data_IF_277761111514
#
_entry.id   IF_277761111514
#
_cell.length_a   1.000
_cell.length_b   1.000
_cell.length_c   1.000
_cell.angle_alpha   90.00
_cell.angle_beta   90.00
_cell.angle_gamma   90.00
#
_symmetry.space_group_name_H-M   'P 1'
#
loop_
_entity.id
_entity.type
_entity.pdbx_description
1 polymer ?
#
# COMPACT_ATOMS: atom_id res chain seq x y z
N UNK A 1 -22.72 18.05 44.29
CA UNK A 1 -21.48 18.59 43.50
C UNK A 1 -20.48 17.93 43.90
N UNK A 2 -19.93 16.92 42.88
CA UNK A 2 -18.56 15.80 42.91
C UNK A 2 -17.42 16.50 41.84
N UNK A 3 -16.54 16.83 42.41
CA UNK A 3 -15.83 17.56 40.94
C UNK A 3 -14.66 15.85 41.12
N UNK A 4 -15.03 15.17 40.09
CA UNK A 4 -14.21 14.44 39.80
C UNK A 4 -12.41 14.36 39.76
N UNK A 5 -11.37 14.37 40.55
CA UNK A 5 -10.03 14.92 40.52
C UNK A 5 -9.42 14.39 39.47
N UNK A 6 -9.11 15.21 38.01
CA UNK A 6 -8.18 15.03 37.26
C UNK A 6 -6.82 14.82 37.89
N UNK A 7 -6.73 13.20 37.90
CA UNK A 7 -5.32 12.76 38.29
C UNK A 7 -4.33 13.62 36.97
N UNK A 8 -3.49 14.14 37.88
CA UNK A 8 -2.17 14.67 37.71
C UNK A 8 -1.46 13.61 36.19
N UNK A 9 -1.55 13.18 35.18
CA UNK A 9 -0.91 12.54 34.36
C UNK A 9 0.74 12.99 34.62
N UNK A 10 1.63 12.47 34.80
CA UNK A 10 2.92 12.56 34.80
C UNK A 10 3.43 13.99 33.57
N UNK A 11 3.89 15.03 33.71
CA UNK A 11 3.83 16.45 32.46
C UNK A 11 5.58 16.50 32.49
N UNK A 12 6.05 14.82 32.24
CA UNK A 12 7.65 14.76 32.39
C UNK A 12 7.67 15.09 30.17
N UNK A 13 8.53 15.97 30.22
CA UNK A 13 8.98 16.13 28.43
C UNK A 13 9.28 15.41 27.63
N UNK A 14 8.67 14.55 27.69
CA UNK A 14 8.78 12.75 26.72
C UNK A 14 7.01 12.60 26.55
N UNK A 15 6.17 12.66 28.10
CA UNK A 15 4.81 12.69 27.67
C UNK A 15 3.98 13.90 27.00
N UNK A 16 4.87 14.68 26.97
CA UNK A 16 4.63 16.15 26.21
C UNK A 16 4.22 15.57 25.02
N UNK A 17 5.90 15.14 24.60
CA UNK A 17 6.54 15.18 23.10
C UNK A 17 5.47 13.99 22.25
N UNK A 18 5.26 12.65 23.23
CA UNK A 18 4.50 12.04 22.62
C UNK A 18 3.04 11.85 22.61
N UNK A 19 2.77 13.06 23.28
CA UNK A 19 1.01 13.32 22.86
C UNK A 19 0.86 14.09 21.58
N UNK A 20 2.17 15.53 21.63
CA UNK A 20 2.12 16.25 20.40
C UNK A 20 2.62 15.20 19.27
N UNK A 21 3.67 13.92 19.03
CA UNK A 21 3.63 13.14 18.22
C UNK A 21 2.34 12.72 17.65
N UNK A 22 1.84 12.35 18.35
CA UNK A 22 0.62 11.87 18.61
C UNK A 22 -0.23 12.25 17.87
N UNK A 23 -0.47 13.78 18.46
CA UNK A 23 -1.71 14.42 17.74
C UNK A 23 -1.45 15.15 16.47
N UNK A 24 -0.29 15.15 15.94
CA UNK A 24 0.34 15.99 14.99
C UNK A 24 0.76 14.60 13.89
N UNK A 25 1.42 13.60 13.98
CA UNK A 25 1.10 12.42 13.05
C UNK A 25 0.26 12.62 12.15
N UNK A 26 -0.28 12.38 10.76
CA UNK A 26 -1.07 12.70 10.03
C UNK A 26 -1.17 11.09 10.36
N UNK A 27 -2.57 11.23 10.26
CA UNK A 27 -3.47 9.61 10.79
C UNK A 27 -3.49 9.34 9.05
N UNK A 28 -2.58 8.15 8.93
CA UNK A 28 -2.65 7.16 7.50
C UNK A 28 -3.43 7.83 7.37
N UNK A 29 -4.29 7.75 6.38
CA UNK A 29 -5.97 7.74 5.53
C UNK A 29 -5.92 6.73 5.15
N UNK A 30 -5.64 5.19 5.34
CA UNK A 30 -5.31 3.59 4.96
C UNK A 30 -6.68 3.62 3.35
N UNK A 31 -7.50 4.42 3.90
CA UNK A 31 -8.37 4.37 2.59
C UNK A 31 -7.98 5.31 1.71
N UNK A 32 -7.56 6.41 1.78
CA UNK A 32 -6.82 7.28 0.77
C UNK A 32 -5.76 6.38 0.24
N UNK A 33 -4.72 5.92 0.75
CA UNK A 33 -3.56 5.31 0.20
C UNK A 33 -3.88 4.54 -0.79
N UNK A 34 -5.00 3.20 -0.05
CA UNK A 34 -5.71 2.29 -0.62
C UNK A 34 -6.51 2.62 -2.51
N UNK A 35 -7.32 4.13 -2.08
CA UNK A 35 -7.67 4.21 -3.45
C UNK A 35 -6.26 5.00 -4.78
N UNK A 36 -5.39 5.59 -3.81
CA UNK A 36 -4.05 5.89 -4.84
C UNK A 36 -3.74 4.43 -5.20
N UNK A 37 -3.87 3.07 -4.96
CA UNK A 37 -2.70 2.62 -5.00
C UNK A 37 -3.96 1.81 -6.21
N UNK A 38 -5.51 1.69 -6.40
CA UNK A 38 -6.04 1.07 -6.86
C UNK A 38 -6.18 1.71 -8.50
N UNK A 39 -6.23 3.61 -8.21
CA UNK A 39 -6.66 4.10 -9.27
C UNK A 39 -5.11 4.68 -9.92
N UNK A 40 -3.68 3.82 -9.26
CA UNK A 40 -2.64 3.82 -10.08
C UNK A 40 -2.63 3.21 -11.22
N UNK A 41 -2.01 3.76 -12.35
CA UNK A 41 -2.31 3.80 -13.87
C UNK A 41 -1.15 3.27 -14.55
N UNK A 42 -0.98 1.94 -15.12
CA UNK A 42 -0.01 1.39 -16.14
C UNK A 42 0.26 2.61 -17.38
N UNK A 43 1.54 3.28 -17.17
CA UNK A 43 1.63 4.06 -18.50
C UNK A 43 2.68 3.08 -19.47
N UNK A 44 2.13 2.63 -20.63
CA UNK A 44 2.92 1.53 -21.13
C UNK A 44 4.75 2.13 -21.65
N UNK A 45 4.25 3.49 -22.23
CA UNK A 45 5.81 4.46 -22.35
C UNK A 45 6.65 4.25 -21.06
N UNK A 46 6.51 4.09 -19.40
CA UNK A 46 7.28 3.97 -18.70
C UNK A 46 8.13 2.49 -17.93
N UNK A 47 7.44 1.30 -18.89
CA UNK A 47 8.47 0.19 -18.52
C UNK A 47 7.21 -0.48 -17.68
N UNK A 48 7.69 -1.56 -17.84
CA UNK A 48 6.69 -2.65 -16.51
C UNK A 48 8.09 -2.55 -15.12
N UNK A 49 8.57 -2.81 -15.08
CA UNK A 49 9.89 -2.83 -14.16
C UNK A 49 9.41 -1.28 -12.60
N UNK A 50 8.93 -0.34 -13.85
CA UNK A 50 8.97 1.00 -12.92
C UNK A 50 7.67 0.96 -12.21
N UNK A 51 6.72 0.25 -13.21
CA UNK A 51 5.07 0.48 -12.75
C UNK A 51 5.40 -0.80 -11.53
N UNK A 52 5.76 -1.82 -11.65
CA UNK A 52 6.16 -2.33 -10.55
C UNK A 52 6.67 -2.09 -8.90
N UNK A 53 7.88 -1.72 -9.41
CA UNK A 53 8.20 -0.66 -8.23
C UNK A 53 7.47 0.67 -7.42
N UNK A 54 6.90 1.31 -8.31
CA UNK A 54 5.83 2.42 -8.09
C UNK A 54 4.96 1.67 -6.87
N UNK A 55 4.22 0.47 -7.54
CA UNK A 55 3.13 -0.15 -6.52
C UNK A 55 3.46 -0.24 -5.43
N UNK A 56 4.90 -0.92 -5.37
CA UNK A 56 5.46 -1.69 -4.15
C UNK A 56 5.25 -0.58 -2.63
N UNK A 57 6.00 1.00 -3.08
CA UNK A 57 5.88 1.54 -2.31
C UNK A 57 4.74 1.90 -2.06
N UNK A 58 3.28 2.03 -3.34
CA UNK A 58 2.31 2.41 -2.67
C UNK A 58 1.56 1.39 -2.13
N UNK A 59 1.87 0.43 -1.89
CA UNK A 59 1.27 -1.11 -1.02
C UNK A 59 1.79 -0.84 0.11
N UNK A 60 3.10 -0.39 0.60
CA UNK A 60 3.40 -0.56 1.98
C UNK A 60 2.57 0.61 3.15
N UNK A 61 2.05 1.59 2.55
CA UNK A 61 1.30 2.35 2.96
C UNK A 61 -0.21 2.02 3.30
N UNK A 62 -0.84 1.05 2.45
CA UNK A 62 -1.85 0.32 2.35
C UNK A 62 -2.60 -0.87 3.48
N UNK A 63 -1.48 -0.65 3.89
CA UNK A 63 -2.25 -2.20 5.10
C UNK A 63 -2.63 -3.20 4.69
N UNK A 64 -2.00 -3.69 3.61
CA UNK A 64 -2.91 -4.94 3.00
C UNK A 64 -2.13 -6.02 4.07
N UNK A 65 -3.09 -6.72 4.24
CA UNK A 65 -3.28 -8.29 4.60
C UNK A 65 -2.37 -9.54 4.08
N UNK A 66 -2.14 -9.14 2.93
CA UNK A 66 -1.52 -9.91 2.04
C UNK A 66 -1.25 -9.02 0.73
N UNK A 67 0.23 -8.32 0.68
CA UNK A 67 0.82 -7.27 -0.11
C UNK A 67 1.05 -7.62 -1.67
N UNK A 68 1.59 -8.84 -1.66
CA UNK A 68 2.24 -9.56 -2.87
C UNK A 68 0.85 -10.13 -3.84
N UNK A 69 -0.29 -10.54 -3.20
CA UNK A 69 -1.29 -10.88 -3.48
C UNK A 69 -1.96 -9.71 -4.29
N UNK A 70 -2.00 -8.71 -3.04
CA UNK A 70 -2.44 -7.49 -4.16
C UNK A 70 -1.54 -6.47 -4.91
N UNK A 71 -0.54 -6.71 -5.18
CA UNK A 71 0.16 -6.42 -6.20
C UNK A 71 0.28 -7.16 -7.24
N UNK A 72 -0.39 -8.54 -7.43
CA UNK A 72 -0.38 -9.69 -8.26
C UNK A 72 -1.29 -9.12 -9.06
N UNK A 73 -2.82 -9.35 -8.47
CA UNK A 73 -3.91 -9.10 -8.70
C UNK A 73 -3.89 -7.82 -9.62
N UNK A 74 -3.15 -6.51 -9.09
CA UNK A 74 -2.85 -5.06 -9.76
C UNK A 74 -2.58 -5.31 -10.88
N UNK A 75 -1.08 -5.98 -11.37
CA UNK A 75 -0.57 -6.01 -12.44
C UNK A 75 -1.66 -6.29 -13.40
N UNK A 76 -2.22 -7.88 -12.67
CA UNK A 76 -3.11 -8.29 -13.63
C UNK A 76 -3.87 -7.82 -14.48
N UNK A 77 -4.56 -6.66 -13.45
CA UNK A 77 -5.53 -5.81 -13.62
C UNK A 77 -4.92 -4.29 -14.73
N UNK A 78 -3.71 -4.52 -14.41
CA UNK A 78 -3.14 -3.23 -15.07
C UNK A 78 -2.39 -3.50 -16.71
N UNK A 79 -2.31 -4.62 -17.19
CA UNK A 79 -2.08 -5.46 -18.64
C UNK A 79 -2.91 -5.07 -19.64
N UNK A 80 -2.43 -4.35 -20.33
CA UNK A 80 -3.85 -4.16 -21.24
C UNK A 80 -3.32 -4.81 -22.53
N UNK A 81 -2.47 -5.72 -22.64
CA UNK A 81 -2.24 -7.26 -23.62
C UNK A 81 -2.69 -8.23 -23.39
N UNK A 82 -4.24 -8.08 -24.37
CA UNK A 82 -4.78 -9.29 -23.79
C UNK A 82 -4.09 -10.85 -23.86
N UNK A 83 -3.22 -11.32 -24.85
CA UNK A 83 -2.72 -12.59 -25.09
C UNK A 83 -1.75 -12.39 -23.78
N UNK A 84 -1.24 -11.82 -23.54
CA UNK A 84 -0.03 -11.72 -22.14
C UNK A 84 -1.52 -11.36 -20.71
N UNK A 85 -2.23 -11.20 -20.84
CA UNK A 85 -3.44 -11.86 -19.88
C UNK A 85 -3.84 -12.85 -19.55
N UNK A 86 -4.11 -13.17 -21.23
CA UNK A 86 -4.75 -14.65 -20.30
C UNK A 86 -4.04 -15.68 -20.10
N UNK A 87 -2.27 -15.68 -20.98
CA UNK A 87 -1.37 -16.50 -19.96
C UNK A 87 -1.25 -16.29 -18.65
N UNK A 88 -1.53 -15.31 -18.28
CA UNK A 88 -1.20 -14.47 -17.01
C UNK A 88 -2.29 -15.13 -15.75
N UNK A 89 -3.54 -14.97 -16.34
CA UNK A 89 -4.89 -16.07 -16.31
C UNK A 89 -4.98 -17.13 -15.89
N UNK A 90 -4.14 -17.97 -16.57
CA UNK A 90 -3.80 -19.59 -17.26
C UNK A 90 -3.11 -20.14 -16.02
N UNK A 91 -2.32 -19.12 -15.29
CA UNK A 91 -1.40 -19.36 -14.43
C UNK A 91 -1.62 -19.70 -13.09
N UNK A 92 -1.89 -20.94 -12.54
CA UNK A 92 -2.51 -20.76 -11.10
C UNK A 92 -1.58 -20.46 -9.99
N UNK A 93 -0.26 -20.67 -10.06
CA UNK A 93 0.13 -19.72 -9.08
C UNK A 93 0.97 -18.94 -9.68
N UNK A 94 0.75 -17.60 -9.78
CA UNK A 94 1.11 -16.37 -10.55
C UNK A 94 1.74 -16.04 -9.32
N UNK A 95 3.19 -15.59 -9.45
CA UNK A 95 3.53 -15.00 -8.33
C UNK A 95 4.35 -13.47 -9.30
N UNK A 96 4.52 -12.53 -8.25
CA UNK A 96 5.46 -11.44 -8.21
C UNK A 96 6.45 -11.59 -9.11
N UNK A 97 7.71 -12.68 -8.93
CA UNK A 97 8.80 -13.12 -9.87
C UNK A 97 8.62 -13.76 -11.09
N UNK A 98 7.54 -14.60 -10.93
CA UNK A 98 7.32 -15.34 -12.21
C UNK A 98 6.73 -14.43 -13.19
N UNK A 99 5.86 -13.18 -13.12
CA UNK A 99 5.42 -12.60 -14.02
C UNK A 99 6.88 -11.67 -14.49
N UNK A 100 7.82 -11.19 -13.82
CA UNK A 100 8.98 -10.27 -14.48
C UNK A 100 9.23 -11.34 -14.87
N UNK A 101 9.77 -12.56 -14.45
CA UNK A 101 10.65 -13.46 -15.34
C UNK A 101 10.02 -13.98 -16.83
N UNK A 102 8.79 -13.58 -16.86
CA UNK A 102 7.99 -13.87 -18.13
C UNK A 102 8.03 -13.19 -19.69
N UNK A 103 8.75 -12.08 -19.04
CA UNK A 103 8.99 -10.93 -20.04
C UNK A 103 10.51 -11.08 -20.58
N UNK A 104 11.43 -11.28 -19.94
CA UNK A 104 12.22 -11.92 -20.83
C UNK A 104 12.65 -13.18 -22.25
#
# INVERSE_FOLDING_TARGET
MRIAQTQAADRTLDSVMQAFQAYFQPKRNVVFERHQFWTHTFVENKGIDKFVTELKLKAANCEFKDQEECLRDKIVFSITNPCLKGKLLECRELTLSKYVNLKK
#
